data_IF_365668225588
#
_entry.id   IF_365668225588
#
_cell.length_a   1.000
_cell.length_b   1.000
_cell.length_c   1.000
_cell.angle_alpha   90.00
_cell.angle_beta   90.00
_cell.angle_gamma   90.00
#
_symmetry.space_group_name_H-M   'P 1'
#
loop_
_entity.id
_entity.type
_entity.pdbx_description
1 polymer ?
#
# COMPACT_ATOMS: atom_id res chain seq x y z
N UNK A 1 -31.33 5.46 -17.31
CA UNK A 1 -32.06 6.55 -17.36
C UNK A 1 -33.71 6.19 -18.33
N UNK A 2 -34.84 6.49 -18.05
CA UNK A 2 -35.81 6.46 -18.94
C UNK A 2 -36.48 7.73 -19.49
N UNK A 3 -37.26 7.81 -20.66
CA UNK A 3 -37.67 8.89 -21.24
C UNK A 3 -39.26 8.52 -21.80
N UNK A 4 -39.89 9.38 -21.85
CA UNK A 4 -41.35 9.08 -22.56
C UNK A 4 -40.97 9.96 -24.20
N UNK A 5 -41.47 8.95 -24.82
CA UNK A 5 -41.94 9.69 -26.12
C UNK A 5 -43.55 10.32 -26.67
N UNK A 6 -43.38 11.08 -27.84
CA UNK A 6 -44.71 11.84 -28.17
C UNK A 6 -45.75 10.43 -28.71
N UNK A 7 -45.79 9.41 -28.23
CA UNK A 7 -46.55 8.46 -27.99
C UNK A 7 -47.35 7.21 -26.64
N UNK A 8 -46.56 8.52 -25.81
CA UNK A 8 -47.33 8.13 -24.62
C UNK A 8 -46.28 6.59 -24.24
N UNK A 9 -45.49 6.03 -25.08
CA UNK A 9 -44.88 4.89 -24.31
C UNK A 9 -43.09 5.36 -23.10
N UNK A 10 -42.52 5.16 -22.37
CA UNK A 10 -41.69 4.96 -22.06
C UNK A 10 -40.66 4.10 -22.13
N UNK A 11 -39.30 4.49 -22.73
CA UNK A 11 -38.49 4.30 -23.18
C UNK A 11 -37.06 4.14 -22.36
N UNK A 12 -36.19 3.26 -22.63
CA UNK A 12 -34.82 2.95 -21.99
C UNK A 12 -33.89 4.34 -22.62
N UNK A 13 -33.05 5.37 -21.96
CA UNK A 13 -32.23 5.36 -22.74
C UNK A 13 -30.29 5.71 -22.49
N UNK A 14 -29.92 5.77 -23.58
CA UNK A 14 -28.46 5.33 -22.99
C UNK A 14 -27.81 5.82 -23.78
N UNK A 15 -26.91 6.32 -23.57
CA UNK A 15 -25.66 7.65 -24.11
C UNK A 15 -24.28 7.26 -24.18
N UNK A 16 -24.02 7.24 -25.31
CA UNK A 16 -23.13 6.43 -25.32
C UNK A 16 -21.85 7.82 -26.24
N UNK A 17 -20.68 7.48 -25.64
CA UNK A 17 -19.67 9.00 -25.42
C UNK A 17 -18.53 8.33 -26.26
N UNK A 18 -17.83 9.06 -27.02
CA UNK A 18 -16.52 9.00 -27.11
C UNK A 18 -15.54 7.79 -26.59
N UNK A 19 -15.51 8.22 -25.19
CA UNK A 19 -14.59 7.83 -24.18
C UNK A 19 -15.07 6.62 -24.00
N UNK A 20 -16.56 6.16 -24.33
CA UNK A 20 -16.88 4.85 -23.72
C UNK A 20 -15.92 3.59 -24.82
N UNK A 21 -15.38 4.05 -25.70
CA UNK A 21 -14.77 3.46 -26.85
C UNK A 21 -12.96 3.43 -26.29
N UNK A 22 -12.35 3.79 -25.57
CA UNK A 22 -11.64 4.04 -24.85
C UNK A 22 -11.04 3.81 -23.63
N UNK A 23 -10.75 2.54 -23.26
CA UNK A 23 -10.69 1.53 -22.13
C UNK A 23 -10.33 2.50 -20.82
N UNK A 24 -9.34 3.70 -20.93
CA UNK A 24 -9.02 4.17 -19.89
C UNK A 24 -9.65 5.49 -19.20
N UNK A 25 -10.05 5.92 -20.71
CA UNK A 25 -11.36 6.90 -20.08
C UNK A 25 -12.67 6.83 -19.89
N UNK A 26 -12.91 5.53 -20.40
CA UNK A 26 -14.19 4.80 -19.34
C UNK A 26 -13.90 4.67 -17.75
N UNK A 27 -13.10 4.20 -17.33
CA UNK A 27 -12.60 3.58 -16.42
C UNK A 27 -12.03 5.13 -15.40
N UNK A 28 -11.50 6.03 -15.91
CA UNK A 28 -11.37 6.82 -15.21
C UNK A 28 -12.87 8.30 -14.63
N UNK A 29 -13.96 7.76 -15.92
CA UNK A 29 -14.91 8.32 -15.85
C UNK A 29 -16.06 7.52 -15.20
N UNK A 30 -16.17 6.25 -15.10
CA UNK A 30 -16.58 5.59 -13.75
C UNK A 30 -15.82 5.70 -12.53
N UNK A 31 -14.33 6.06 -12.55
CA UNK A 31 -13.85 6.25 -11.03
C UNK A 31 -14.53 7.43 -10.33
N UNK A 32 -14.51 8.62 -11.02
CA UNK A 32 -14.72 9.64 -10.62
C UNK A 32 -16.57 9.69 -10.34
N UNK A 33 -17.64 8.54 -10.53
CA UNK A 33 -18.97 8.33 -10.10
C UNK A 33 -19.25 7.67 -9.11
N UNK A 34 -18.40 7.37 -8.71
CA UNK A 34 -19.15 6.96 -7.06
C UNK A 34 -18.25 8.43 -6.29
N UNK A 35 -19.70 7.78 -5.37
CA UNK A 35 -19.60 9.57 -4.79
C UNK A 35 -19.06 8.85 -3.57
N UNK A 36 -17.79 9.16 -3.80
CA UNK A 36 -16.72 8.52 -2.47
C UNK A 36 -16.18 10.32 -2.46
N UNK A 37 -16.88 10.48 -0.85
CA UNK A 37 -16.25 12.48 0.25
C UNK A 37 -15.22 12.68 -0.52
N UNK A 38 -13.95 11.83 -1.10
CA UNK A 38 -12.64 12.37 -1.18
C UNK A 38 -12.44 13.27 -2.70
N UNK A 39 -12.49 13.77 -3.45
CA UNK A 39 -12.26 14.66 -4.57
C UNK A 39 -10.67 14.36 -4.02
N UNK A 40 -9.96 14.02 -4.33
CA UNK A 40 -8.87 14.19 -4.50
C UNK A 40 -7.96 13.51 -5.36
N UNK A 41 -7.40 13.91 -6.74
CA UNK A 41 -6.62 13.56 -7.90
C UNK A 41 -6.08 12.12 -7.85
N UNK A 42 -6.10 11.28 -9.04
CA UNK A 42 -6.57 10.36 -9.41
C UNK A 42 -4.44 10.42 -9.89
N UNK A 43 -4.22 10.67 -8.54
CA UNK A 43 -2.61 9.34 -8.98
C UNK A 43 -2.64 8.69 -7.43
N UNK A 44 -1.83 7.52 -8.22
CA UNK A 44 -1.60 6.35 -8.13
C UNK A 44 -1.34 6.65 -6.45
N UNK A 45 -1.38 7.09 -5.49
CA UNK A 45 -0.65 8.02 -3.98
C UNK A 45 -1.18 6.98 -3.34
N UNK A 46 0.14 6.47 -2.34
CA UNK A 46 -0.08 5.31 -1.51
C UNK A 46 -0.21 5.74 0.05
N UNK A 47 -0.34 7.26 -0.03
CA UNK A 47 -0.57 7.54 1.17
C UNK A 47 -2.47 8.18 1.84
N UNK A 48 -2.19 8.62 2.67
CA UNK A 48 -3.97 8.96 3.00
C UNK A 48 -4.34 10.13 2.30
N UNK A 49 -5.98 9.80 2.21
CA UNK A 49 -6.23 11.15 1.23
C UNK A 49 -6.55 12.21 2.55
N UNK A 50 -6.07 13.70 1.96
CA UNK A 50 -5.38 14.72 2.25
C UNK A 50 -4.35 15.69 2.35
N UNK A 51 -4.11 16.25 2.75
CA UNK A 51 -2.53 17.10 2.78
C UNK A 51 -1.83 16.55 4.46
N UNK A 52 -0.45 16.10 4.36
CA UNK A 52 0.15 16.26 5.45
C UNK A 52 0.31 17.02 6.57
N UNK A 53 0.07 16.78 7.88
CA UNK A 53 -0.32 17.95 8.85
C UNK A 53 0.47 17.20 10.31
N UNK A 54 0.67 17.75 11.14
CA UNK A 54 1.21 17.74 12.72
C UNK A 54 0.49 17.57 13.51
N UNK A 55 -1.10 17.66 13.25
CA UNK A 55 -2.39 17.93 14.29
C UNK A 55 -2.43 16.62 14.49
N UNK A 56 -2.42 16.41 15.91
CA UNK A 56 -2.95 14.55 16.43
C UNK A 56 -4.16 14.66 16.06
N UNK A 57 -4.36 13.47 15.37
CA UNK A 57 -5.87 12.68 15.36
C UNK A 57 -7.00 12.86 16.82
N UNK A 58 -7.45 13.33 16.81
CA UNK A 58 -8.78 13.48 17.71
C UNK A 58 -9.79 11.54 17.91
N UNK A 59 -9.48 11.31 19.22
CA UNK A 59 -9.95 10.29 19.45
C UNK A 59 -11.37 9.82 19.38
N UNK A 60 -11.76 8.91 18.12
CA UNK A 60 -13.35 8.98 18.22
C UNK A 60 -14.56 8.22 19.64
N UNK A 61 -15.06 9.52 19.43
CA UNK A 61 -15.84 9.07 21.23
C UNK A 61 -17.11 8.19 21.21
N UNK A 62 -17.53 7.70 19.83
CA UNK A 62 -18.56 6.97 19.51
C UNK A 62 -18.17 5.90 18.71
N UNK A 63 -18.21 4.67 18.26
CA UNK A 63 -18.28 3.58 17.76
C UNK A 63 -17.43 2.44 18.31
N UNK A 64 -17.79 0.97 17.84
CA UNK A 64 -17.06 -0.10 18.26
C UNK A 64 -15.39 0.28 17.31
N UNK A 65 -14.54 0.34 18.24
CA UNK A 65 -13.18 0.98 18.19
C UNK A 65 -12.47 -0.92 18.10
N UNK A 66 -12.73 -1.01 16.36
CA UNK A 66 -11.53 -2.43 16.47
C UNK A 66 -10.70 -2.11 16.78
N UNK A 67 -9.59 -3.08 17.73
CA UNK A 67 -8.25 -2.82 17.76
C UNK A 67 -7.34 -2.75 16.66
N UNK A 68 -5.90 -2.42 16.96
CA UNK A 68 -5.20 -2.59 15.50
C UNK A 68 -5.19 -4.16 14.93
N UNK A 69 -4.65 -4.02 13.97
CA UNK A 69 -4.76 -5.06 13.20
C UNK A 69 -3.78 -5.92 13.60
N UNK A 70 -4.06 -7.04 13.76
CA UNK A 70 -2.97 -8.54 14.41
C UNK A 70 -1.71 -8.51 12.99
N UNK A 71 -0.37 -8.97 14.02
CA UNK A 71 0.46 -8.64 12.78
C UNK A 71 0.37 -9.95 12.69
N UNK A 72 0.51 -9.50 10.97
CA UNK A 72 0.50 -10.82 9.70
C UNK A 72 1.78 -11.12 10.43
N UNK A 73 1.70 -12.75 10.28
CA UNK A 73 3.29 -13.36 10.97
C UNK A 73 4.43 -13.64 9.71
N UNK A 74 4.41 -12.89 8.52
CA UNK A 74 5.06 -13.14 7.35
C UNK A 74 6.23 -11.98 7.71
N UNK A 75 5.82 -11.27 8.99
CA UNK A 75 6.77 -9.99 9.68
C UNK A 75 8.12 -10.89 10.52
N UNK A 76 7.03 -11.93 11.62
CA UNK A 76 8.11 -12.33 12.07
C UNK A 76 9.45 -13.39 11.30
N UNK A 77 9.53 -13.64 10.08
CA UNK A 77 10.22 -14.39 9.58
C UNK A 77 11.65 -13.34 9.38
N UNK A 78 12.52 -13.27 9.92
CA UNK A 78 13.63 -12.34 9.43
C UNK A 78 14.64 -13.41 9.13
N UNK A 79 14.93 -12.46 7.32
CA UNK A 79 15.65 -13.26 6.65
C UNK A 79 17.15 -13.42 7.04
N UNK A 80 17.56 -12.58 8.09
CA UNK A 80 18.73 -12.49 8.42
C UNK A 80 18.95 -13.27 10.32
N UNK A 81 18.07 -14.10 10.46
CA UNK A 81 18.04 -14.85 11.53
C UNK A 81 17.44 -16.56 10.69
N UNK A 82 18.01 -16.52 9.97
CA UNK A 82 17.92 -17.98 8.65
C UNK A 82 19.19 -18.17 8.46
N UNK A 83 19.74 -19.83 8.74
CA UNK A 83 20.93 -20.36 8.79
C UNK A 83 21.03 -20.35 7.59
N UNK A 84 22.27 -20.18 6.66
CA UNK A 84 22.73 -19.87 5.72
C UNK A 84 23.55 -21.29 5.53
N UNK A 85 23.31 -22.03 4.50
CA UNK A 85 23.83 -23.61 4.34
C UNK A 85 26.14 -23.15 4.35
N UNK A 86 26.24 -23.92 5.26
CA UNK A 86 28.34 -23.09 5.07
C UNK A 86 29.07 -23.45 3.72
N UNK A 87 28.34 -23.77 2.81
CA UNK A 87 29.08 -24.48 1.57
C UNK A 87 28.30 -23.02 0.76
N UNK A 88 27.30 -22.07 0.94
CA UNK A 88 26.81 -20.67 0.48
C UNK A 88 27.82 -19.64 0.60
N UNK A 89 28.06 -18.71 -0.16
CA UNK A 89 29.00 -17.33 0.10
C UNK A 89 28.03 -16.84 1.50
N UNK A 90 28.61 -16.19 1.93
CA UNK A 90 28.09 -15.51 3.68
C UNK A 90 27.55 -14.37 3.33
N UNK A 91 27.39 -13.45 1.82
CA UNK A 91 26.75 -12.86 1.48
C UNK A 91 25.41 -13.09 0.77
N UNK A 92 25.45 -14.06 0.30
CA UNK A 92 23.74 -14.55 -0.24
C UNK A 92 22.85 -14.93 1.05
N UNK A 93 22.17 -14.46 0.43
CA UNK A 93 20.41 -14.78 1.39
C UNK A 93 19.43 -15.09 0.48
N UNK A 94 18.49 -16.38 1.13
CA UNK A 94 17.50 -16.75 0.40
C UNK A 94 16.30 -15.43 -0.45
N UNK A 95 15.60 -15.98 -1.09
CA UNK A 95 15.19 -14.94 -1.98
C UNK A 95 13.70 -14.61 -0.75
N UNK A 96 13.91 -12.95 -0.28
CA UNK A 96 12.67 -12.65 0.58
C UNK A 96 11.34 -13.40 0.28
N UNK A 97 10.39 -12.89 0.93
CA UNK A 97 8.79 -12.54 0.26
C UNK A 97 8.15 -10.93 0.42
N UNK A 98 7.77 -10.78 -0.75
CA UNK A 98 7.54 -9.87 -1.31
C UNK A 98 6.63 -8.56 0.21
N UNK A 99 6.10 -9.41 0.77
CA UNK A 99 5.52 -8.69 1.66
C UNK A 99 6.20 -8.24 2.88
N UNK A 100 7.66 -8.74 3.62
CA UNK A 100 8.88 -8.12 4.07
C UNK A 100 9.50 -6.77 3.78
N UNK A 101 9.41 -6.46 2.37
CA UNK A 101 10.28 -5.78 1.84
C UNK A 101 9.70 -4.66 2.25
N UNK A 102 10.59 -3.31 2.23
CA UNK A 102 10.48 -2.39 3.16
C UNK A 102 10.24 -1.88 4.31
N UNK A 103 10.30 -3.24 5.45
CA UNK A 103 9.91 -3.69 6.88
C UNK A 103 11.09 -2.80 7.25
N UNK A 104 11.35 -2.14 8.36
CA UNK A 104 12.11 -2.25 9.39
C UNK A 104 12.47 -3.08 10.54
N UNK A 105 13.86 -3.82 10.64
CA UNK A 105 14.25 -4.50 11.33
C UNK A 105 15.39 -4.48 12.32
N UNK A 106 15.23 -4.41 13.76
CA UNK A 106 16.53 -3.78 14.66
C UNK A 106 16.94 -4.83 15.61
N UNK A 107 18.18 -4.77 15.92
CA UNK A 107 18.88 -5.37 16.91
C UNK A 107 18.62 -4.74 18.10
N UNK A 108 18.58 -5.46 19.18
CA UNK A 108 18.46 -4.60 20.53
C UNK A 108 19.90 -3.70 20.46
N UNK A 109 20.10 -2.55 21.33
CA UNK A 109 20.71 -1.82 21.95
C UNK A 109 21.97 -2.72 22.28
N UNK A 110 23.47 -2.35 22.01
CA UNK A 110 23.75 -3.02 23.11
C UNK A 110 25.17 -2.27 22.79
N UNK A 111 26.11 -1.62 23.89
CA UNK A 111 27.87 -1.15 23.94
C UNK A 111 27.20 -0.02 23.46
N UNK A 112 26.29 0.98 23.09
CA UNK A 112 25.62 2.09 22.72
C UNK A 112 25.55 2.20 20.94
N UNK A 113 25.32 0.80 20.39
CA UNK A 113 25.23 1.19 18.91
C UNK A 113 24.10 0.35 18.87
N UNK A 114 23.11 1.04 18.11
CA UNK A 114 22.38 1.08 17.73
C UNK A 114 22.64 -0.12 15.64
N UNK A 115 21.55 -0.97 15.85
CA UNK A 115 21.82 -1.92 14.18
C UNK A 115 20.30 -1.91 14.07
N UNK A 116 19.91 -1.23 12.74
CA UNK A 116 19.13 -1.21 12.00
C UNK A 116 18.89 -2.15 10.40
N UNK A 117 18.12 -2.77 10.04
CA UNK A 117 18.47 -3.38 8.81
C UNK A 117 17.17 -3.22 7.63
N UNK A 118 16.87 -3.58 6.44
CA UNK A 118 15.68 -3.62 6.10
C UNK A 118 16.10 -4.25 4.43
N UNK A 119 15.30 -5.14 4.10
CA UNK A 119 15.52 -5.26 2.62
C UNK A 119 14.88 -4.48 1.68
N UNK A 120 15.36 -4.56 0.54
CA UNK A 120 14.96 -3.41 -0.29
C UNK A 120 15.29 -4.16 -2.24
N UNK A 121 14.39 -4.14 -3.18
CA UNK A 121 14.11 -4.36 -3.61
C UNK A 121 14.70 -3.32 -5.34
N UNK A 122 15.50 -3.78 -5.45
CA UNK A 122 16.11 -3.32 -6.83
C UNK A 122 16.12 -3.55 -8.39
N UNK A 123 15.08 -3.28 -8.99
CA UNK A 123 14.51 -3.81 -10.07
C UNK A 123 13.74 -5.68 -9.55
N UNK A 124 14.89 -6.56 -10.34
CA UNK A 124 14.46 -8.25 -10.29
C UNK A 124 15.35 -8.78 -8.57
N UNK A 125 16.10 -7.61 -8.34
CA UNK A 125 16.92 -7.97 -6.99
C UNK A 125 16.61 -7.35 -5.80
N UNK A 126 17.24 -8.34 -4.56
CA UNK A 126 16.45 -7.71 -3.33
C UNK A 126 17.77 -7.68 -2.92
N UNK A 127 18.17 -6.27 -2.00
CA UNK A 127 19.13 -6.60 -1.25
C UNK A 127 18.87 -6.19 -0.16
N UNK A 128 19.27 -5.97 1.18
CA UNK A 128 19.35 -6.48 2.69
C UNK A 128 20.44 -5.17 2.93
N UNK A 129 20.25 -3.80 3.77
CA UNK A 129 21.23 -3.14 4.28
C UNK A 129 20.93 -3.13 5.67
N UNK A 130 22.56 -3.38 6.31
CA UNK A 130 22.76 -2.99 8.14
C UNK A 130 23.41 -1.62 7.99
N UNK A 131 22.73 -1.08 9.03
CA UNK A 131 23.49 0.38 9.16
C UNK A 131 23.47 -0.13 10.57
N UNK A 132 25.15 0.69 11.13
CA UNK A 132 25.53 0.75 12.64
C UNK A 132 25.26 1.96 12.63
N UNK A 133 24.99 2.46 13.67
CA UNK A 133 24.94 3.72 14.35
C UNK A 133 24.81 3.82 15.78
N UNK A 134 26.16 4.51 16.53
CA UNK A 134 26.05 5.44 17.80
C UNK A 134 24.91 6.04 17.96
N UNK A 135 24.20 5.51 19.22
CA UNK A 135 23.58 6.10 19.98
C UNK A 135 24.18 8.14 20.65
#
# INVERSE_FOLDING_TARGET
>A
PATSNNMGTLNNLVTVKKSDFEVFEALALDSMSVPTKNKQTTELSSSPPGDYAQDIPVRPTSGKQSGPPFLPPHLLQVILNKDTPAHCEPTLLPEPNHVMLNHLYALSIKDGVMVLSATHRFRKKYVTTLLYKPI
#
